data_IF_092848517803
#
_entry.id   IF_092848517803
#
_cell.length_a   1.000
_cell.length_b   1.000
_cell.length_c   1.000
_cell.angle_alpha   90.00
_cell.angle_beta   90.00
_cell.angle_gamma   90.00
#
_symmetry.space_group_name_H-M   'P 1'
#
loop_
_entity.id
_entity.type
_entity.pdbx_description
1 polymer ?
#
# COMPACT_ATOMS: atom_id res chain seq x y z
N UNK A 1 -9.65 -64.50 -2.05
CA UNK A 1 -8.98 -63.05 -1.88
C UNK A 1 -10.12 -62.20 -1.63
N UNK A 2 -10.49 -62.61 -0.26
CA UNK A 2 -10.00 -62.05 1.79
C UNK A 2 -8.83 -60.93 1.54
N UNK A 3 -9.98 -60.08 1.89
CA UNK A 3 -9.82 -58.56 2.08
C UNK A 3 -10.33 -57.89 3.37
N UNK A 4 -11.06 -58.74 4.03
CA UNK A 4 -11.82 -58.12 5.33
C UNK A 4 -10.97 -58.83 6.75
N UNK A 5 -10.73 -57.86 7.20
CA UNK A 5 -10.51 -57.59 9.27
C UNK A 5 -8.79 -57.10 9.18
N UNK A 6 -8.83 -55.40 9.55
CA UNK A 6 -8.30 -55.53 10.65
C UNK A 6 -8.75 -53.84 11.19
N UNK A 7 -9.85 -53.65 11.61
CA UNK A 7 -10.01 -52.68 12.70
C UNK A 7 -10.07 -53.02 13.92
N UNK A 8 -8.86 -52.50 14.82
CA UNK A 8 -8.46 -52.12 16.13
C UNK A 8 -7.75 -50.97 16.02
N UNK A 9 -8.39 -49.85 17.07
CA UNK A 9 -9.35 -49.68 17.91
C UNK A 9 -7.87 -49.33 19.20
N UNK A 10 -7.21 -48.16 18.99
CA UNK A 10 -6.81 -47.69 20.45
C UNK A 10 -7.23 -45.96 20.33
N UNK A 11 -8.14 -46.41 21.17
CA UNK A 11 -8.58 -44.85 22.09
C UNK A 11 -8.09 -44.91 23.16
N UNK A 12 -6.75 -44.36 23.09
CA UNK A 12 -6.07 -43.96 24.13
C UNK A 12 -6.78 -42.92 25.25
N UNK A 13 -6.82 -42.83 26.37
CA UNK A 13 -7.46 -42.05 27.59
C UNK A 13 -7.71 -40.43 27.09
N UNK A 14 -9.04 -40.21 27.78
CA UNK A 14 -8.84 -38.99 28.38
C UNK A 14 -8.13 -38.44 29.67
N UNK A 15 -6.83 -37.48 29.63
CA UNK A 15 -6.57 -36.93 30.04
C UNK A 15 -6.52 -35.09 30.50
N UNK A 16 -7.83 -35.28 31.70
CA UNK A 16 -8.06 -33.78 32.12
C UNK A 16 -7.24 -33.27 33.04
N UNK A 17 -6.19 -32.56 32.56
CA UNK A 17 -5.19 -32.15 33.10
C UNK A 17 -5.25 -30.27 33.36
N UNK A 18 -6.36 -30.00 34.06
CA UNK A 18 -6.86 -28.34 34.89
C UNK A 18 -5.54 -27.89 35.54
N UNK A 19 -4.52 -27.69 34.68
CA UNK A 19 -3.90 -26.76 35.15
C UNK A 19 -4.16 -25.07 34.99
N UNK A 20 -5.03 -24.61 36.12
CA UNK A 20 -4.87 -23.33 36.52
C UNK A 20 -3.39 -22.39 36.48
N UNK A 21 -3.00 -21.85 35.33
CA UNK A 21 -2.11 -21.15 35.50
C UNK A 21 -3.05 -19.80 35.08
N UNK A 22 -2.65 -18.92 36.44
CA UNK A 22 -3.21 -17.37 36.83
C UNK A 22 -2.23 -16.72 36.27
N UNK A 23 -1.72 -16.31 34.70
CA UNK A 23 -1.01 -15.37 34.49
C UNK A 23 -1.08 -13.81 35.06
N UNK A 24 -1.02 -13.58 35.89
CA UNK A 24 -1.30 -11.66 36.54
C UNK A 24 -0.85 -11.00 35.40
N UNK A 25 -1.92 -10.78 34.36
CA UNK A 25 -2.12 -9.38 33.63
C UNK A 25 -1.72 -7.69 34.83
N UNK A 26 -0.20 -7.44 34.48
CA UNK A 26 0.34 -6.11 35.07
C UNK A 26 -0.42 -5.11 33.73
N UNK A 27 -0.81 -4.46 34.11
CA UNK A 27 -1.41 -2.91 32.90
C UNK A 27 -0.31 -2.31 33.03
N UNK A 28 0.99 -2.64 32.18
CA UNK A 28 1.87 -1.36 31.98
C UNK A 28 1.12 -0.50 31.49
N UNK A 29 0.50 0.89 31.79
CA UNK A 29 0.41 1.93 31.65
C UNK A 29 1.20 3.10 31.70
N UNK A 30 1.92 3.95 31.24
CA UNK A 30 2.68 4.19 31.35
C UNK A 30 1.59 5.83 30.10
N UNK A 31 1.60 6.73 30.56
CA UNK A 31 0.49 7.71 30.31
C UNK A 31 1.95 8.82 29.54
N UNK A 32 2.22 8.52 28.75
CA UNK A 32 3.33 9.68 27.45
C UNK A 32 2.11 10.53 27.72
N UNK A 33 1.81 11.72 28.21
CA UNK A 33 1.59 13.07 28.55
C UNK A 33 2.84 13.57 27.37
N UNK A 34 2.80 13.86 25.84
CA UNK A 34 3.27 14.85 25.63
C UNK A 34 2.79 16.27 25.03
N UNK A 35 1.91 16.84 25.92
CA UNK A 35 1.35 18.62 25.33
C UNK A 35 2.74 18.76 25.64
N UNK A 36 3.90 19.06 24.67
CA UNK A 36 4.35 20.32 24.68
C UNK A 36 3.88 21.59 23.11
N UNK A 37 3.17 22.26 23.97
CA UNK A 37 2.57 23.60 23.80
C UNK A 37 4.34 24.54 24.03
N UNK A 38 4.83 24.53 23.09
CA UNK A 38 5.99 25.88 22.46
C UNK A 38 5.35 26.58 22.27
N UNK A 39 5.13 27.74 23.04
CA UNK A 39 4.81 29.21 22.72
C UNK A 39 5.54 29.33 23.70
N UNK A 40 6.62 30.39 23.25
CA UNK A 40 7.18 31.87 23.40
C UNK A 40 8.30 32.04 22.14
N UNK A 41 7.99 32.90 21.51
CA UNK A 41 8.81 34.30 21.44
C UNK A 41 9.66 34.58 20.59
N UNK A 42 9.70 35.04 19.73
CA UNK A 42 11.00 36.21 19.47
C UNK A 42 12.00 36.40 19.60
N UNK A 43 13.30 35.54 18.63
CA UNK A 43 14.67 35.95 18.51
C UNK A 43 14.83 36.43 17.02
N UNK A 44 15.12 37.09 16.59
CA UNK A 44 16.03 37.33 15.44
C UNK A 44 16.98 36.96 14.96
N UNK A 45 17.31 36.04 14.32
CA UNK A 45 18.62 35.67 13.54
C UNK A 45 18.34 35.79 12.41
N UNK A 46 19.40 36.71 11.87
CA UNK A 46 19.11 36.40 10.29
C UNK A 46 20.33 35.18 9.60
N UNK A 47 19.70 34.42 9.25
CA UNK A 47 20.11 33.19 8.68
C UNK A 47 20.29 33.19 6.97
N UNK A 48 21.68 34.02 7.10
CA UNK A 48 21.61 33.84 5.48
C UNK A 48 22.54 32.89 5.11
N UNK A 49 21.79 32.31 4.65
CA UNK A 49 22.37 30.85 4.09
C UNK A 49 21.73 30.25 2.64
N UNK A 50 21.78 30.48 1.88
CA UNK A 50 21.94 29.47 0.12
C UNK A 50 20.39 29.61 0.16
N UNK A 51 20.08 30.36 -0.76
CA UNK A 51 18.67 30.87 -1.71
C UNK A 51 19.64 30.23 -3.40
N UNK A 52 20.66 30.69 -3.20
CA UNK A 52 21.51 30.52 -4.64
C UNK A 52 21.14 29.28 -5.90
N UNK A 53 20.73 28.10 -4.68
CA UNK A 53 21.19 26.90 -5.93
C UNK A 53 19.46 26.56 -6.98
N UNK A 54 18.48 26.97 -6.14
CA UNK A 54 17.02 26.67 -6.35
C UNK A 54 16.31 27.58 -7.58
N UNK A 55 17.34 28.53 -7.68
CA UNK A 55 16.40 29.47 -9.07
C UNK A 55 16.53 29.20 -10.44
N UNK A 56 17.29 28.14 -10.88
CA UNK A 56 18.26 27.63 -12.23
C UNK A 56 16.64 26.53 -12.53
N UNK A 57 16.04 26.34 -12.33
CA UNK A 57 15.30 25.19 -12.52
C UNK A 57 13.46 25.41 -13.03
N UNK A 58 13.39 26.38 -12.34
CA UNK A 58 11.85 27.09 -13.05
C UNK A 58 11.52 28.18 -13.87
N UNK A 59 12.74 28.15 -15.02
CA UNK A 59 12.67 29.32 -16.03
C UNK A 59 12.18 28.50 -17.51
N UNK A 60 12.29 27.41 -17.64
CA UNK A 60 11.63 26.70 -18.73
C UNK A 60 10.07 26.53 -19.47
N UNK A 61 9.32 26.99 -18.32
CA UNK A 61 8.23 26.83 -18.56
C UNK A 61 7.33 28.21 -19.10
N UNK A 62 7.74 29.49 -19.19
CA UNK A 62 7.53 31.13 -19.07
C UNK A 62 7.62 31.60 -20.85
N UNK A 63 8.09 30.73 -21.30
CA UNK A 63 8.27 31.31 -22.91
C UNK A 63 7.17 31.08 -24.30
N UNK A 64 6.00 30.53 -23.41
CA UNK A 64 4.89 30.68 -24.68
C UNK A 64 3.85 31.61 -24.35
N UNK A 65 3.61 32.37 -23.41
CA UNK A 65 2.39 33.28 -22.83
C UNK A 65 2.54 34.70 -22.50
N UNK A 66 3.27 35.21 -23.83
CA UNK A 66 3.32 36.79 -23.85
C UNK A 66 2.58 37.03 -25.16
N UNK A 67 1.32 37.41 -25.10
CA UNK A 67 0.84 38.04 -26.54
C UNK A 67 -0.63 38.60 -25.97
N UNK A 68 -0.56 38.60 -24.30
CA UNK A 68 -1.97 39.26 -24.07
C UNK A 68 -2.22 39.87 -22.79
N UNK A 69 -1.27 40.66 -22.61
CA UNK A 69 -1.71 41.85 -21.56
C UNK A 69 -1.55 43.37 -21.84
N UNK A 70 -2.30 43.51 -22.96
CA UNK A 70 -2.82 44.87 -22.74
C UNK A 70 -3.85 45.08 -22.15
N UNK A 71 -3.35 45.49 -20.54
CA UNK A 71 -4.53 46.57 -19.72
C UNK A 71 -4.39 46.70 -18.45
N UNK A 72 -3.24 47.80 -18.30
CA UNK A 72 -3.16 48.26 -17.16
C UNK A 72 -3.95 48.58 -15.87
N UNK A 73 -3.93 48.43 -14.40
CA UNK A 73 -5.02 48.47 -13.50
C UNK A 73 -4.55 50.07 -13.24
N UNK A 74 -5.91 50.82 -13.40
CA UNK A 74 -6.19 51.93 -13.07
C UNK A 74 -5.89 52.25 -11.59
N UNK A 75 -4.79 52.40 -11.26
CA UNK A 75 -4.60 52.92 -9.51
C UNK A 75 -5.18 53.95 -9.40
N UNK A 76 -6.18 53.94 -8.42
CA UNK A 76 -7.33 54.99 -7.52
C UNK A 76 -6.62 55.28 -6.12
N UNK A 77 -5.89 56.12 -5.92
CA UNK A 77 -5.04 56.95 -4.93
C UNK A 77 -6.26 57.50 -3.87
N UNK A 78 -6.83 56.85 -3.20
CA UNK A 78 -7.79 57.34 -1.70
C UNK A 78 -6.80 57.43 -0.66
N UNK A 79 -6.92 58.51 -0.16
CA UNK A 79 -6.97 58.86 1.27
C UNK A 79 -6.25 57.65 2.43
N UNK A 80 -5.14 57.55 2.77
CA UNK A 80 -4.96 57.20 4.37
C UNK A 80 -5.11 57.27 5.24
N UNK A 81 -6.28 56.28 5.54
CA UNK A 81 -7.04 56.65 7.00
C UNK A 81 -5.74 55.68 8.26
N UNK A 82 -5.34 56.11 8.88
CA UNK A 82 -4.27 55.41 10.01
C UNK A 82 -5.26 55.12 11.25
N UNK A 83 -5.64 54.02 10.74
CA UNK A 83 -6.44 53.43 11.47
C UNK A 83 -5.75 52.21 12.67
N UNK A 84 -5.67 51.97 14.10
CA UNK A 84 -4.80 51.44 14.87
C UNK A 84 -4.71 50.24 14.78
N UNK A 85 -3.67 49.22 15.15
CA UNK A 85 -3.94 47.94 14.82
C UNK A 85 -4.45 46.71 15.71
N UNK A 86 -5.77 46.17 15.70
CA UNK A 86 -6.79 45.23 16.47
C UNK A 86 -5.84 43.97 16.20
N UNK A 87 -4.68 43.73 16.94
CA UNK A 87 -3.38 42.72 16.49
C UNK A 87 -4.22 41.07 17.02
N UNK A 88 -5.46 40.99 17.08
CA UNK A 88 -6.10 39.72 17.20
C UNK A 88 -6.73 39.13 16.55
N UNK A 89 -6.73 39.03 15.06
CA UNK A 89 -6.92 38.49 13.85
C UNK A 89 -6.64 38.35 12.30
N UNK A 90 -5.29 37.47 13.09
CA UNK A 90 -4.45 37.27 12.07
C UNK A 90 -3.91 35.89 11.96
N UNK A 91 -4.39 35.24 12.88
CA UNK A 91 -3.98 33.48 13.23
C UNK A 91 -4.48 32.71 12.34
N UNK A 92 -6.22 32.79 11.62
CA UNK A 92 -7.10 32.20 11.32
C UNK A 92 -7.15 32.41 9.88
N UNK A 93 -7.12 33.33 9.29
CA UNK A 93 -6.82 33.29 7.91
C UNK A 93 -5.27 32.78 6.90
N UNK A 94 -4.19 32.77 8.26
CA UNK A 94 -2.62 31.76 7.66
C UNK A 94 -2.79 30.62 7.42
N UNK A 95 -4.17 30.36 8.23
CA UNK A 95 -4.09 28.93 7.51
C UNK A 95 -4.99 28.39 6.47
N UNK A 96 -5.74 29.47 6.01
CA UNK A 96 -6.77 29.43 4.98
C UNK A 96 -5.93 28.92 3.66
N UNK A 97 -4.99 29.67 3.29
CA UNK A 97 -4.15 29.08 1.99
C UNK A 97 -3.92 27.97 2.05
N UNK A 98 -3.85 26.97 2.49
CA UNK A 98 -3.81 25.77 1.90
C UNK A 98 -4.79 24.83 0.59
N UNK A 99 -4.55 26.03 0.10
CA UNK A 99 -5.20 25.28 -1.61
C UNK A 99 -4.81 23.47 -1.18
N UNK A 100 -5.47 22.33 -1.16
CA UNK A 100 -5.00 21.74 -1.01
C UNK A 100 -4.85 21.22 -2.72
N UNK A 101 -3.71 20.59 -2.78
CA UNK A 101 -2.79 19.99 -4.32
C UNK A 101 -3.83 19.81 -5.30
N UNK A 102 -4.49 20.04 -6.04
CA UNK A 102 -5.48 19.91 -6.78
C UNK A 102 -5.39 18.55 -6.92
N UNK A 103 -6.15 18.04 -6.83
CA UNK A 103 -6.00 16.16 -7.29
C UNK A 103 -5.48 16.32 -8.67
N UNK A 104 -3.83 15.30 -9.15
CA UNK A 104 -3.85 16.27 -10.69
C UNK A 104 -4.30 14.68 -11.09
N UNK A 105 -5.54 15.13 -11.84
CA UNK A 105 -6.31 14.16 -12.53
C UNK A 105 -5.13 13.82 -14.17
N UNK A 106 -4.87 12.37 -14.21
CA UNK A 106 -4.40 11.94 -15.68
C UNK A 106 -4.37 12.52 -16.88
N UNK A 107 -3.54 12.55 -17.21
CA UNK A 107 -3.02 13.86 -18.48
C UNK A 107 -4.38 13.02 -19.59
N UNK A 108 -4.19 11.86 -19.41
CA UNK A 108 -4.88 10.64 -20.63
C UNK A 108 -5.51 9.75 -19.49
N UNK A 109 -6.72 10.26 -19.04
CA UNK A 109 -7.59 9.06 -18.27
C UNK A 109 -7.52 7.55 -19.55
N UNK A 110 -7.00 6.80 -18.79
CA UNK A 110 -7.81 5.22 -19.43
C UNK A 110 -6.66 4.64 -20.12
N UNK A 111 -5.12 5.20 -20.25
CA UNK A 111 -3.90 4.16 -21.19
C UNK A 111 -3.39 3.48 -19.52
N UNK A 112 -3.12 2.04 -19.69
CA UNK A 112 -2.30 1.27 -18.67
C UNK A 112 -0.91 1.52 -18.92
N UNK A 113 -0.69 2.21 -18.06
CA UNK A 113 1.16 2.39 -17.78
C UNK A 113 1.86 0.96 -17.48
N UNK A 114 2.33 0.38 -18.17
CA UNK A 114 2.95 -0.63 -18.07
C UNK A 114 4.20 -0.54 -16.95
N UNK A 115 4.63 0.48 -17.07
CA UNK A 115 6.07 0.46 -16.03
C UNK A 115 5.18 0.36 -14.53
N UNK A 116 4.41 1.15 -14.01
CA UNK A 116 3.48 1.26 -13.01
C UNK A 116 3.34 0.15 -12.30
N UNK A 117 2.07 -0.45 -13.89
CA UNK A 117 2.01 -1.47 -13.40
C UNK A 117 2.46 -3.32 -13.31
N UNK A 118 4.11 -3.07 -13.68
CA UNK A 118 4.67 -3.80 -13.40
C UNK A 118 5.20 -4.11 -12.61
N UNK A 119 6.29 -2.93 -11.89
CA UNK A 119 6.22 -2.30 -10.88
C UNK A 119 5.62 -2.36 -9.34
N UNK A 120 3.96 -2.52 -9.65
CA UNK A 120 3.38 -2.70 -8.21
C UNK A 120 3.03 -4.14 -8.31
N UNK A 121 2.94 -5.23 -9.38
CA UNK A 121 2.74 -6.51 -9.29
C UNK A 121 4.20 -7.06 -8.70
N UNK A 122 5.98 -6.39 -9.18
CA UNK A 122 6.94 -6.79 -8.63
C UNK A 122 6.91 -6.64 -6.94
N UNK A 123 6.68 -5.15 -6.40
CA UNK A 123 6.48 -4.74 -4.95
C UNK A 123 5.28 -5.99 -4.30
N UNK A 124 4.44 -6.16 -4.80
CA UNK A 124 3.40 -6.56 -3.96
C UNK A 124 4.19 -8.19 -3.77
N UNK A 125 3.83 -8.92 -5.24
CA UNK A 125 5.14 -9.98 -4.92
C UNK A 125 6.19 -10.02 -3.58
N UNK A 126 7.26 -9.08 -4.14
CA UNK A 126 7.93 -8.95 -3.25
C UNK A 126 7.69 -9.02 -1.80
N UNK A 127 7.07 -8.50 -0.93
CA UNK A 127 6.06 -8.33 0.32
C UNK A 127 5.38 -9.38 0.90
N UNK A 128 5.00 -10.44 -0.16
CA UNK A 128 4.37 -11.52 -0.45
C UNK A 128 5.24 -12.70 0.39
N UNK A 129 6.78 -12.59 -0.69
CA UNK A 129 7.59 -13.58 -0.46
C UNK A 129 8.30 -13.65 0.52
N UNK A 130 8.51 -12.25 1.52
CA UNK A 130 8.96 -11.80 2.71
C UNK A 130 7.97 -12.51 3.66
N UNK A 131 6.58 -12.04 3.81
CA UNK A 131 5.76 -12.27 4.48
C UNK A 131 5.09 -13.82 4.06
N UNK A 132 5.02 -14.51 3.75
CA UNK A 132 4.51 -15.98 3.34
C UNK A 132 3.22 -16.26 4.25
N UNK A 133 1.96 -16.86 3.68
CA UNK A 133 0.88 -16.66 4.16
C UNK A 133 0.50 -15.47 5.06
N UNK A 134 0.67 -14.51 4.54
CA UNK A 134 -0.13 -12.96 5.08
C UNK A 134 -0.18 -13.30 6.97
N UNK A 135 0.09 -14.12 7.52
CA UNK A 135 0.85 -13.70 9.02
C UNK A 135 1.65 -13.52 9.46
N UNK A 136 2.01 -12.36 10.15
CA UNK A 136 3.60 -12.18 10.72
C UNK A 136 4.20 -13.06 11.67
N UNK A 137 3.35 -13.58 12.36
CA UNK A 137 3.66 -14.82 13.33
C UNK A 137 4.50 -16.17 12.64
N UNK A 138 3.87 -16.30 11.44
CA UNK A 138 4.32 -17.52 10.92
C UNK A 138 5.44 -17.29 9.95
N UNK A 139 6.06 -16.36 10.21
CA UNK A 139 7.15 -15.52 9.31
C UNK A 139 8.42 -16.34 9.07
N UNK A 140 8.31 -17.07 10.64
CA UNK A 140 9.80 -18.13 10.89
C UNK A 140 10.41 -19.30 9.84
N UNK A 141 9.04 -19.27 9.22
CA UNK A 141 9.19 -20.59 7.67
C UNK A 141 9.32 -20.44 6.39
N UNK A 142 10.30 -19.49 6.56
CA UNK A 142 10.71 -18.45 5.42
C UNK A 142 11.34 -19.45 4.35
N UNK A 143 11.67 -20.72 4.76
CA UNK A 143 12.57 -21.62 3.38
C UNK A 143 11.49 -23.10 2.65
N UNK A 144 10.16 -23.23 3.48
CA UNK A 144 9.38 -23.77 2.70
C UNK A 144 8.98 -22.89 0.88
N UNK A 145 9.32 -23.58 -0.36
CA UNK A 145 8.79 -23.33 -1.15
C UNK A 145 7.13 -23.05 -1.30
N UNK A 146 6.85 -21.56 -1.33
CA UNK A 146 5.50 -21.36 -1.41
C UNK A 146 4.86 -20.73 -2.99
N UNK A 147 4.18 -21.44 -3.19
CA UNK A 147 3.95 -20.49 -4.91
C UNK A 147 2.11 -20.17 -4.57
N UNK A 148 1.77 -19.17 -4.47
CA UNK A 148 0.46 -18.35 -4.47
C UNK A 148 -0.20 -18.84 -3.59
N UNK A 149 0.38 -18.77 -1.96
CA UNK A 149 0.10 -19.06 -1.00
C UNK A 149 0.33 -20.66 -0.79
N UNK A 150 0.50 -21.58 -1.50
CA UNK A 150 0.59 -22.76 -1.20
C UNK A 150 1.91 -23.24 -1.10
N UNK A 151 2.06 -24.54 0.05
CA UNK A 151 3.07 -25.07 -0.01
C UNK A 151 3.44 -25.94 -1.15
N UNK A 152 4.79 -26.18 -1.65
CA UNK A 152 4.81 -27.30 -2.69
C UNK A 152 5.39 -28.53 -1.82
N UNK A 153 5.42 -29.77 -1.45
CA UNK A 153 5.29 -30.99 -1.11
C UNK A 153 7.12 -31.16 -1.55
N UNK A 154 8.41 -31.30 -0.53
CA UNK A 154 9.49 -31.44 -0.92
C UNK A 154 9.91 -32.33 -1.90
N UNK A 155 8.88 -33.70 -2.12
CA UNK A 155 8.86 -34.68 -3.06
C UNK A 155 9.14 -34.36 -4.70
N UNK A 156 7.94 -32.99 -4.36
CA UNK A 156 8.12 -32.38 -6.19
C UNK A 156 9.72 -32.20 -6.54
N UNK A 157 11.14 -31.92 -5.94
CA UNK A 157 12.37 -31.54 -6.55
C UNK A 157 12.61 -30.09 -6.78
N UNK A 158 11.43 -29.32 -6.83
CA UNK A 158 10.92 -28.09 -7.50
C UNK A 158 12.57 -27.40 -6.22
N UNK A 159 13.41 -26.85 -6.96
CA UNK A 159 14.67 -25.96 -6.10
C UNK A 159 13.95 -24.46 -5.55
N UNK A 160 14.03 -24.29 -4.53
CA UNK A 160 13.50 -23.19 -3.68
C UNK A 160 13.48 -21.50 -4.87
N UNK A 161 14.83 -20.89 -5.10
CA UNK A 161 14.80 -20.02 -6.64
C UNK A 161 13.58 -20.72 -7.17
N UNK A 162 13.59 -21.59 -7.75
CA UNK A 162 13.09 -21.85 -8.92
C UNK A 162 10.90 -21.56 -8.44
N UNK A 163 10.66 -21.79 -7.65
CA UNK A 163 9.62 -21.67 -6.60
C UNK A 163 9.73 -19.92 -6.59
N UNK A 164 10.43 -19.17 -6.20
CA UNK A 164 10.82 -17.44 -6.56
C UNK A 164 10.50 -17.05 -7.41
N UNK A 165 11.08 -17.61 -8.42
CA UNK A 165 11.02 -17.19 -10.08
C UNK A 165 9.33 -17.53 -10.60
N UNK A 166 9.05 -18.17 -10.01
CA UNK A 166 7.66 -18.55 -10.68
C UNK A 166 6.42 -18.21 -10.25
N UNK A 167 7.07 -17.47 -8.04
CA UNK A 167 6.26 -16.63 -7.80
C UNK A 167 5.97 -15.23 -8.32
N UNK A 168 7.30 -14.85 -8.29
CA UNK A 168 7.16 -13.39 -8.63
C UNK A 168 6.99 -13.29 -10.30
N UNK A 169 7.36 -14.06 -11.21
CA UNK A 169 6.36 -13.80 -12.46
C UNK A 169 4.49 -14.21 -12.35
N UNK A 170 4.27 -14.76 -11.91
CA UNK A 170 2.57 -14.83 -11.65
C UNK A 170 2.15 -13.67 -10.68
N UNK A 171 2.99 -13.20 -10.02
CA UNK A 171 2.63 -11.75 -9.12
C UNK A 171 2.50 -10.55 -10.25
N UNK A 172 3.84 -10.70 -10.90
CA UNK A 172 3.76 -9.43 -12.14
C UNK A 172 2.64 -9.64 -12.97
N UNK A 173 2.28 -11.37 -13.33
CA UNK A 173 0.88 -11.50 -14.47
C UNK A 173 -0.47 -10.95 -13.42
N UNK A 174 -0.31 -10.95 -12.46
CA UNK A 174 -1.66 -10.84 -11.50
C UNK A 174 -1.73 -9.05 -11.18
N UNK A 175 -0.44 -8.90 -11.01
CA UNK A 175 -0.47 -7.34 -10.29
C UNK A 175 -1.04 -6.61 -12.09
N UNK A 176 -0.63 -6.80 -13.22
CA UNK A 176 -0.83 -7.05 -14.27
C UNK A 176 -2.56 -6.67 -14.56
N UNK A 177 -2.93 -7.34 -14.15
CA UNK A 177 -4.57 -7.67 -14.26
C UNK A 177 -5.20 -6.79 -13.34
N UNK A 178 -5.18 -6.88 -12.62
CA UNK A 178 -5.20 -5.96 -11.03
C UNK A 178 -4.90 -4.54 -11.57
N UNK A 179 -4.01 -4.15 -12.17
CA UNK A 179 -3.77 -2.62 -12.77
C UNK A 179 -4.54 -2.21 -13.93
N UNK A 180 -4.63 -3.60 -15.05
CA UNK A 180 -5.96 -2.90 -15.65
C UNK A 180 -7.16 -3.12 -15.62
N UNK A 181 -7.54 -3.61 -14.70
CA UNK A 181 -9.29 -3.14 -13.61
C UNK A 181 -9.43 -1.72 -13.57
N UNK A 182 -8.00 -1.20 -12.19
CA UNK A 182 -8.13 -0.39 -11.15
C UNK A 182 -7.78 1.16 -12.19
N UNK A 183 -7.38 0.86 -13.56
CA UNK A 183 -6.60 2.48 -14.41
C UNK A 183 -7.78 3.25 -14.11
N UNK A 184 -9.17 2.87 -14.36
CA UNK A 184 -9.96 4.10 -14.56
C UNK A 184 -11.24 4.14 -13.44
N UNK A 185 -10.60 3.63 -12.04
CA UNK A 185 -11.14 4.06 -10.96
C UNK A 185 -10.69 5.15 -10.17
N UNK A 186 -11.75 5.87 -8.98
CA UNK A 186 -10.80 6.65 -8.19
C UNK A 186 -10.22 6.08 -7.12
N UNK A 187 -9.60 6.61 -6.18
CA UNK A 187 -8.46 5.90 -5.66
C UNK A 187 -9.30 5.26 -4.10
N UNK A 188 -10.35 5.28 -3.71
CA UNK A 188 -11.42 4.44 -2.66
C UNK A 188 -11.80 3.20 -3.44
N UNK A 189 -12.75 3.68 -4.87
CA UNK A 189 -12.86 2.54 -5.37
C UNK A 189 -11.90 1.65 -5.98
N UNK A 190 -10.94 2.05 -6.52
CA UNK A 190 -9.23 1.29 -6.92
C UNK A 190 -9.28 0.40 -5.90
N UNK A 191 -8.80 0.45 -4.85
CA UNK A 191 -8.67 -0.38 -3.26
C UNK A 191 -9.30 -1.33 -3.48
N UNK A 192 -11.04 -1.04 -3.28
CA UNK A 192 -11.81 -2.24 -3.32
C UNK A 192 -12.26 -2.93 -4.74
N UNK A 193 -12.20 -2.43 -5.72
CA UNK A 193 -11.73 -3.07 -6.77
C UNK A 193 -10.24 -4.23 -6.99
N UNK A 194 -8.89 -4.04 -6.46
CA UNK A 194 -8.14 -4.76 -5.75
C UNK A 194 -8.43 -5.53 -5.86
N UNK A 195 -8.97 -5.61 -4.29
CA UNK A 195 -9.45 -6.54 -3.34
C UNK A 195 -10.10 -7.21 -4.00
N UNK A 196 -11.51 -7.20 -4.90
CA UNK A 196 -12.69 -8.02 -5.61
C UNK A 196 -11.43 -8.88 -6.52
N UNK A 197 -10.62 -7.81 -7.22
CA UNK A 197 -10.32 -8.75 -8.10
C UNK A 197 -8.94 -9.89 -7.68
N UNK A 198 -8.47 -9.23 -6.31
CA UNK A 198 -7.74 -10.47 -6.27
C UNK A 198 -8.24 -11.86 -5.65
N UNK A 199 -9.61 -11.33 -5.23
CA UNK A 199 -10.38 -12.56 -4.79
C UNK A 199 -11.01 -13.24 -6.04
N UNK A 200 -11.44 -12.61 -7.14
CA UNK A 200 -11.25 -13.50 -8.67
C UNK A 200 -10.05 -14.06 -9.36
N UNK A 201 -8.59 -13.51 -8.72
CA UNK A 201 -7.79 -14.67 -9.27
C UNK A 201 -7.32 -15.60 -8.13
N UNK A 202 -8.51 -15.58 -6.30
CA UNK A 202 -7.91 -16.52 -5.86
C UNK A 202 -9.03 -17.99 -6.85
N UNK A 203 -10.39 -17.32 -7.26
CA UNK A 203 -10.63 -18.28 -7.62
C UNK A 203 -10.44 -19.03 -9.16
N UNK A 204 -9.99 -18.31 -9.48
CA UNK A 204 -9.09 -18.72 -11.28
C UNK A 204 -7.79 -19.61 -10.19
N UNK A 205 -6.86 -18.99 -9.34
CA UNK A 205 -5.86 -20.02 -8.72
C UNK A 205 -6.70 -21.37 -8.35
N UNK A 206 -7.37 -21.48 -8.13
CA UNK A 206 -8.56 -22.37 -7.18
C UNK A 206 -8.82 -23.59 -8.44
N UNK A 207 -9.23 -23.09 -9.70
CA UNK A 207 -9.60 -23.68 -10.49
C UNK A 207 -8.37 -24.13 -11.22
N UNK A 208 -7.21 -23.37 -11.10
CA UNK A 208 -6.18 -23.87 -12.01
C UNK A 208 -5.68 -25.18 -11.06
N UNK A 209 -5.72 -24.89 -9.68
CA UNK A 209 -5.01 -26.25 -8.70
C UNK A 209 -5.99 -27.32 -8.71
N UNK A 210 -7.59 -27.06 -8.94
CA UNK A 210 -7.99 -28.24 -9.06
C UNK A 210 -8.24 -29.20 -10.09
N UNK A 211 -7.79 -28.37 -11.10
CA UNK A 211 -7.46 -28.74 -12.79
C UNK A 211 -6.43 -29.87 -12.79
N UNK A 212 -5.54 -29.15 -12.24
CA UNK A 212 -3.89 -29.87 -12.96
C UNK A 212 -3.40 -30.47 -11.74
N UNK A 213 -3.63 -30.16 -10.46
CA UNK A 213 -2.44 -30.32 -9.72
C UNK A 213 -3.52 -30.19 -8.01
N UNK A 214 -4.17 -31.35 -7.86
CA UNK A 214 -5.53 -31.97 -7.19
C UNK A 214 -5.16 -32.06 -5.66
N UNK A 215 -3.28 -33.00 -5.73
CA UNK A 215 -2.74 -33.05 -4.35
C UNK A 215 -2.18 -31.60 -3.33
N UNK A 216 -2.44 -30.76 -4.32
CA UNK A 216 -2.07 -29.60 -3.88
C UNK A 216 -3.04 -28.49 -3.13
N UNK A 217 -4.46 -29.30 -2.77
CA UNK A 217 -5.33 -28.43 -2.51
C UNK A 217 -5.53 -28.51 -0.81
N UNK A 218 -4.73 -27.98 -0.35
CA UNK A 218 -4.66 -27.98 1.54
C UNK A 218 -4.82 -25.89 1.92
N UNK A 219 -5.14 -26.21 2.65
CA UNK A 219 -5.77 -25.04 3.42
C UNK A 219 -6.34 -23.49 2.84
N UNK A 220 -7.11 -23.57 2.16
CA UNK A 220 -7.60 -22.48 1.51
C UNK A 220 -7.42 -21.02 2.15
N UNK A 221 -8.06 -21.05 3.48
CA UNK A 221 -8.28 -19.69 4.11
C UNK A 221 -7.08 -19.02 4.22
N UNK A 222 -5.75 -19.23 4.16
CA UNK A 222 -4.58 -18.69 3.95
C UNK A 222 -4.49 -17.84 2.63
N UNK A 223 -4.85 -18.88 1.46
CA UNK A 223 -4.94 -18.64 -0.11
C UNK A 223 -5.64 -17.74 -0.68
N UNK A 224 -6.81 -17.70 0.21
CA UNK A 224 -7.98 -16.69 -0.12
C UNK A 224 -7.37 -15.08 0.46
N UNK A 225 -7.24 -15.27 1.57
CA UNK A 225 -6.45 -14.12 2.32
C UNK A 225 -5.29 -13.40 1.86
N UNK A 226 -3.89 -14.18 1.29
CA UNK A 226 -3.14 -13.32 0.76
C UNK A 226 -3.76 -12.76 -0.49
N UNK A 227 -4.28 -13.64 -1.42
CA UNK A 227 -4.86 -13.13 -2.62
C UNK A 227 -5.45 -11.70 -2.39
N UNK A 228 -6.36 -11.50 -1.21
CA UNK A 228 -7.12 -10.35 -0.72
C UNK A 228 -5.90 -9.48 -0.51
N UNK A 229 -5.35 -9.62 0.08
CA UNK A 229 -4.23 -8.60 0.69
C UNK A 229 -2.82 -8.43 -0.86
N UNK A 230 -2.73 -9.13 -1.32
CA UNK A 230 -2.10 -8.71 -3.00
C UNK A 230 -2.75 -7.92 -3.51
N UNK A 231 -3.79 -7.92 -3.76
CA UNK A 231 -4.89 -7.51 -4.31
C UNK A 231 -4.91 -5.64 -3.79
N UNK A 232 -5.18 -5.62 -2.63
CA UNK A 232 -5.16 -4.51 -1.92
C UNK A 232 -3.64 -3.59 -2.52
N UNK A 233 -2.89 -4.41 -2.11
CA UNK A 233 -1.22 -4.02 -1.97
C UNK A 233 -0.84 -3.53 -3.49
N UNK A 234 -0.98 -4.23 -4.52
CA UNK A 234 -1.01 -3.96 -6.16
C UNK A 234 -1.57 -2.58 -6.43
N UNK A 235 -3.48 -2.59 -6.18
CA UNK A 235 -3.93 -1.76 -6.53
C UNK A 235 -3.65 -0.31 -5.69
N UNK A 236 -2.89 -0.05 -4.34
CA UNK A 236 -2.14 1.02 -3.63
C UNK A 236 -1.11 1.34 -4.48
N UNK A 237 0.07 0.03 -4.62
CA UNK A 237 0.97 0.64 -5.11
C UNK A 237 1.51 1.55 -6.48
N UNK A 238 0.53 0.50 -7.58
CA UNK A 238 0.19 1.25 -8.77
C UNK A 238 -0.74 2.84 -8.98
N UNK A 239 -1.24 3.34 -7.97
CA UNK A 239 -1.88 4.59 -7.61
C UNK A 239 -1.14 5.21 -7.12
N UNK A 240 -0.29 4.67 -6.15
CA UNK A 240 0.99 5.42 -5.63
C UNK A 240 1.66 5.84 -6.79
N UNK A 241 2.10 4.63 -7.50
CA UNK A 241 3.19 5.09 -8.82
C UNK A 241 2.99 5.92 -10.22
N UNK A 242 1.75 6.16 -9.92
CA UNK A 242 0.84 6.59 -11.18
C UNK A 242 1.19 8.30 -10.29
N UNK A 243 0.68 8.62 -8.93
CA UNK A 243 0.73 9.82 -8.64
C UNK A 243 2.42 10.48 -8.30
N UNK A 244 3.71 9.52 -7.97
CA UNK A 244 4.79 10.73 -7.94
C UNK A 244 5.22 10.57 -9.70
N UNK A 245 4.97 10.26 -10.56
CA UNK A 245 5.27 10.44 -11.73
C UNK A 245 5.09 11.58 -12.53
N UNK A 246 4.71 12.50 -11.96
CA UNK A 246 3.96 14.09 -12.54
C UNK A 246 4.79 14.85 -11.74
N UNK A 247 5.98 14.51 -11.15
CA UNK A 247 6.55 15.39 -9.77
C UNK A 247 7.92 15.41 -10.51
#
# INVERSE_FOLDING_TARGET
MSWERSAELHFGAVGLDNGKSSAGFQPAVSPISNRQIVRLNSACSSQAGSTAIQQIRNLRYVQGQVKNLKRAPKWNSGPSSCALPNSEVSFINMIRGYQAPHPLEPAFPGRLQWGPAFAAGLAAGAILLLVPRGTPWASLSSFSPVIMGRAIPATAGIPLFLAWVIHLAVSVLYGLLISRVVVNLRQPRAIFAGALTGLLLYVLNLLVVSLCLPDLRQNEVPVVFTHLVFGLIAASAYRGLIRRRRY
#
